data_IF_871610282340
#
_entry.id   IF_871610282340
#
_cell.length_a   1.000
_cell.length_b   1.000
_cell.length_c   1.000
_cell.angle_alpha   90.00
_cell.angle_beta   90.00
_cell.angle_gamma   90.00
#
_symmetry.space_group_name_H-M   'P 1'
#
loop_
_entity.id
_entity.type
_entity.pdbx_description
1 polymer ?
#
# COMPACT_ATOMS: atom_id res chain seq x y z
N UNK A 1 -15.45 -22.97 26.85
CA UNK A 1 -14.60 -22.36 26.41
C UNK A 1 -15.22 -21.04 26.18
N UNK A 2 -14.93 -19.57 26.13
CA UNK A 2 -15.81 -18.56 25.94
C UNK A 2 -16.17 -18.62 23.79
N UNK A 3 -16.92 -17.96 23.89
CA UNK A 3 -17.51 -17.66 22.62
C UNK A 3 -16.61 -16.62 21.67
N UNK A 4 -16.42 -16.44 20.87
CA UNK A 4 -15.95 -15.44 19.64
C UNK A 4 -15.52 -14.08 20.24
N UNK A 5 -16.87 -13.93 20.67
CA UNK A 5 -17.29 -11.91 20.90
C UNK A 5 -16.31 -12.28 22.75
N UNK A 6 -16.37 -13.40 23.36
CA UNK A 6 -15.55 -13.34 24.77
C UNK A 6 -14.29 -12.99 24.23
N UNK A 7 -13.82 -14.00 23.63
CA UNK A 7 -12.39 -13.88 23.26
C UNK A 7 -12.03 -12.76 22.72
N UNK A 8 -12.58 -12.00 21.46
CA UNK A 8 -12.35 -10.96 21.12
C UNK A 8 -12.01 -9.94 21.95
N UNK A 9 -12.79 -9.91 23.03
CA UNK A 9 -12.55 -8.54 24.31
C UNK A 9 -11.86 -8.77 25.23
N UNK A 10 -11.50 -9.93 25.14
CA UNK A 10 -10.20 -10.51 26.22
C UNK A 10 -8.75 -9.71 25.31
N UNK A 11 -9.05 -9.83 24.42
CA UNK A 11 -7.60 -9.08 23.37
C UNK A 11 -7.80 -8.06 23.22
N UNK A 12 -9.05 -7.05 23.86
CA UNK A 12 -9.17 -5.59 23.73
C UNK A 12 -10.28 -5.10 22.33
N UNK A 13 -10.14 -6.39 21.95
CA UNK A 13 -10.79 -6.13 20.06
C UNK A 13 -12.72 -5.74 20.63
N UNK A 14 -13.15 -4.95 20.22
CA UNK A 14 -14.70 -4.60 21.17
C UNK A 14 -15.31 -5.01 19.71
N UNK A 15 -15.75 -5.88 19.62
CA UNK A 15 -16.69 -6.97 18.82
C UNK A 15 -18.03 -6.79 19.86
N UNK A 16 -18.80 -6.84 19.02
CA UNK A 16 -20.17 -6.87 19.67
C UNK A 16 -20.98 -7.69 19.08
N UNK A 17 -20.80 -8.47 18.00
CA UNK A 17 -21.43 -9.81 17.33
C UNK A 17 -20.69 -10.08 16.57
N UNK A 18 -21.06 -11.71 16.11
CA UNK A 18 -19.98 -12.53 15.27
C UNK A 18 -19.81 -11.84 13.73
N UNK A 19 -19.15 -11.64 12.83
CA UNK A 19 -18.95 -11.06 12.05
C UNK A 19 -19.54 -12.30 10.83
N UNK A 20 -19.58 -11.09 9.48
CA UNK A 20 -19.94 -12.15 8.65
C UNK A 20 -18.71 -13.35 7.71
N UNK A 21 -19.21 -14.44 7.65
CA UNK A 21 -18.02 -15.43 7.45
C UNK A 21 -17.07 -15.09 6.06
N UNK A 22 -15.93 -15.08 6.62
CA UNK A 22 -14.79 -15.22 5.53
C UNK A 22 -14.18 -13.50 5.26
N UNK A 23 -14.84 -12.68 5.49
CA UNK A 23 -14.25 -11.33 6.16
C UNK A 23 -13.47 -10.72 6.73
N UNK A 24 -12.58 -10.06 6.96
CA UNK A 24 -12.30 -9.22 7.05
C UNK A 24 -12.83 -8.19 7.78
N UNK A 25 -13.39 -8.33 9.15
CA UNK A 25 -13.58 -6.62 9.74
C UNK A 25 -12.84 -5.88 10.62
N UNK A 26 -12.63 -4.48 10.66
CA UNK A 26 -12.36 -3.47 11.83
C UNK A 26 -13.00 -3.13 12.91
N UNK A 27 -12.24 -3.45 14.24
CA UNK A 27 -12.87 -2.94 15.24
C UNK A 27 -12.53 -2.10 15.71
N UNK A 28 -12.99 -1.70 16.87
CA UNK A 28 -12.38 -0.61 17.55
C UNK A 28 -11.85 -1.36 18.76
N UNK A 29 -10.48 -0.75 19.15
CA UNK A 29 -10.07 -1.40 20.46
C UNK A 29 -10.22 -0.51 21.80
N UNK A 30 -10.09 -1.04 22.94
CA UNK A 30 -10.33 -0.77 24.29
C UNK A 30 -9.11 0.24 24.52
N UNK A 31 -7.64 0.20 23.75
CA UNK A 31 -6.67 0.94 24.26
C UNK A 31 -6.63 2.36 23.00
N UNK A 32 -7.59 2.20 22.11
CA UNK A 32 -7.91 3.15 20.83
C UNK A 32 -8.97 3.56 20.50
N UNK A 33 -9.83 3.43 21.39
CA UNK A 33 -11.57 3.60 20.91
C UNK A 33 -12.10 4.41 19.77
N UNK A 34 -11.22 5.31 19.77
CA UNK A 34 -11.28 6.17 17.98
C UNK A 34 -11.00 5.93 16.72
N UNK A 35 -9.85 4.28 17.06
CA UNK A 35 -9.26 4.07 16.32
C UNK A 35 -9.43 2.56 16.15
N UNK A 36 -9.83 2.12 14.54
CA UNK A 36 -9.98 0.89 13.96
C UNK A 36 -8.82 -0.41 14.05
N UNK A 37 -8.08 -0.35 15.10
CA UNK A 37 -6.92 -0.96 15.09
C UNK A 37 -6.97 -2.81 15.39
N UNK A 38 -8.17 -3.61 15.67
CA UNK A 38 -8.54 -4.60 16.19
C UNK A 38 -9.46 -5.26 14.59
N UNK A 39 -8.74 -6.45 14.30
CA UNK A 39 -9.72 -6.71 13.00
C UNK A 39 -9.76 -8.36 13.49
N UNK A 40 -10.94 -8.87 13.15
CA UNK A 40 -11.69 -9.89 12.87
C UNK A 40 -12.00 -10.64 11.76
N UNK A 41 -11.32 -12.00 11.91
CA UNK A 41 -12.36 -12.60 10.38
C UNK A 41 -12.83 -14.42 10.69
N UNK A 42 -13.59 -13.96 10.50
CA UNK A 42 -14.74 -15.46 10.96
C UNK A 42 -14.89 -16.44 10.05
N UNK A 43 -14.15 -17.84 10.01
CA UNK A 43 -14.77 -18.52 9.08
C UNK A 43 -15.80 -19.65 9.48
N UNK A 44 -16.59 -19.81 10.52
CA UNK A 44 -17.57 -20.42 10.95
C UNK A 44 -17.06 -21.23 12.32
N UNK A 45 -15.75 -22.21 12.13
CA UNK A 45 -15.67 -23.34 13.38
C UNK A 45 -14.18 -22.28 13.71
N UNK A 46 -13.50 -21.53 13.30
CA UNK A 46 -12.63 -20.73 14.16
C UNK A 46 -12.84 -19.00 13.07
N UNK A 47 -11.90 -18.43 14.20
CA UNK A 47 -11.67 -17.09 13.77
C UNK A 47 -10.42 -16.32 13.65
N UNK A 48 -9.84 -15.52 12.80
CA UNK A 48 -8.27 -15.01 12.96
C UNK A 48 -8.98 -13.78 13.35
N UNK A 49 -7.84 -13.24 14.42
CA UNK A 49 -7.81 -11.93 16.05
C UNK A 49 -6.53 -11.47 15.35
N UNK A 50 -6.89 -9.75 15.62
CA UNK A 50 -5.71 -9.33 15.65
C UNK A 50 -5.50 -7.50 16.07
N UNK A 51 -4.76 -7.53 17.24
CA UNK A 51 -5.11 -6.54 17.38
C UNK A 51 -3.89 -5.51 16.81
N UNK A 52 -3.11 -4.57 16.55
CA UNK A 52 -2.34 -3.87 16.20
C UNK A 52 -2.39 -2.57 17.10
N UNK A 53 -2.97 -2.31 18.08
CA UNK A 53 -3.05 -1.53 19.50
C UNK A 53 -1.81 -1.77 20.43
N UNK A 54 -1.47 -3.57 20.84
CA UNK A 54 -0.71 -3.82 21.35
C UNK A 54 0.51 -4.32 20.74
N UNK A 55 0.55 -4.58 18.97
CA UNK A 55 1.62 -5.56 18.26
C UNK A 55 1.25 -6.86 18.32
N UNK A 56 0.14 -7.49 18.38
CA UNK A 56 0.42 -8.78 18.88
C UNK A 56 0.31 -9.46 17.22
N UNK A 57 0.66 -10.66 17.19
CA UNK A 57 0.31 -11.32 16.12
C UNK A 57 -0.92 -11.94 15.95
N UNK A 58 -1.41 -12.64 14.78
CA UNK A 58 -2.20 -12.94 14.42
C UNK A 58 -3.06 -14.22 15.29
N UNK A 59 -3.75 -14.15 16.26
CA UNK A 59 -4.56 -14.91 16.89
C UNK A 59 -5.21 -15.85 16.48
N UNK A 60 -5.64 -17.16 16.78
CA UNK A 60 -6.47 -18.02 16.10
C UNK A 60 -7.48 -18.98 17.26
N UNK A 61 -8.94 -18.33 17.41
CA UNK A 61 -9.68 -18.52 17.82
C UNK A 61 -10.69 -19.74 17.71
N UNK A 62 -10.57 -20.81 18.12
CA UNK A 62 -11.61 -22.45 17.71
C UNK A 62 -13.01 -21.89 17.89
N UNK A 63 -13.68 -22.67 17.56
CA UNK A 63 -15.09 -23.32 18.39
C UNK A 63 -15.15 -24.64 18.74
N UNK A 64 -15.79 -24.72 19.93
CA UNK A 64 -16.15 -26.29 20.31
C UNK A 64 -17.35 -26.71 19.92
N UNK A 65 -18.24 -26.04 19.21
CA UNK A 65 -19.63 -26.60 18.93
C UNK A 65 -19.36 -26.92 17.14
N UNK A 66 -20.29 -28.13 17.14
CA UNK A 66 -20.55 -28.36 15.61
C UNK A 66 -21.03 -27.56 14.74
N UNK A 67 -20.01 -27.38 13.69
CA UNK A 67 -20.40 -26.26 12.59
C UNK A 67 -20.61 -27.05 11.05
N UNK A 68 -21.91 -26.36 11.07
CA UNK A 68 -22.48 -27.12 9.49
C UNK A 68 -21.05 -26.16 8.04
N UNK A 69 -20.34 -27.24 7.83
CA UNK A 69 -19.64 -26.98 6.95
C UNK A 69 -20.06 -26.44 5.63
N UNK A 70 -21.27 -26.91 4.90
CA UNK A 70 -21.93 -26.72 3.61
C UNK A 70 -22.50 -25.28 4.09
N UNK A 71 -22.83 -25.00 5.03
CA UNK A 71 -23.28 -23.41 5.68
C UNK A 71 -21.46 -22.71 5.24
N UNK A 72 -20.68 -22.72 5.89
CA UNK A 72 -19.47 -22.21 6.07
C UNK A 72 -19.01 -22.50 4.34
N UNK A 73 -18.85 -22.94 3.61
CA UNK A 73 -18.50 -23.40 2.35
C UNK A 73 -19.61 -21.82 1.49
N UNK A 74 -20.88 -22.58 1.53
CA UNK A 74 -21.58 -21.25 0.75
C UNK A 74 -21.25 -20.00 1.31
N UNK A 75 -21.20 -19.52 2.57
CA UNK A 75 -21.41 -18.24 2.92
C UNK A 75 -19.92 -17.46 2.44
N UNK A 76 -18.85 -18.77 2.29
CA UNK A 76 -17.78 -17.71 1.94
C UNK A 76 -17.34 -18.16 0.34
N UNK A 77 -17.64 -18.51 -0.20
CA UNK A 77 -18.13 -18.53 -2.20
C UNK A 77 -18.62 -17.67 -2.65
N UNK A 78 -20.22 -17.21 -1.61
CA UNK A 78 -20.75 -15.92 -1.95
C UNK A 78 -19.88 -14.82 -1.51
N UNK A 79 -19.09 -14.55 -0.56
CA UNK A 79 -18.22 -13.56 0.09
C UNK A 79 -17.00 -13.13 -1.03
N UNK A 80 -16.99 -14.51 -1.80
CA UNK A 80 -15.83 -14.30 -2.69
C UNK A 80 -16.36 -13.85 -4.01
N UNK A 81 -17.34 -13.70 -4.07
CA UNK A 81 -18.30 -13.79 -5.46
C UNK A 81 -18.48 -12.02 -5.51
N UNK A 82 -18.69 -11.61 -4.06
CA UNK A 82 -18.94 -10.65 -3.72
C UNK A 82 -17.73 -9.39 -3.95
N UNK A 83 -16.55 -9.68 -3.27
CA UNK A 83 -15.74 -9.54 -3.19
C UNK A 83 -14.77 -9.33 -4.57
N UNK A 84 -15.22 -10.56 -5.92
CA UNK A 84 -14.55 -10.18 -6.97
C UNK A 84 -15.59 -9.24 -8.07
N UNK A 85 -16.65 -8.70 -7.52
CA UNK A 85 -17.85 -8.20 -8.47
C UNK A 85 -17.52 -6.76 -7.86
N UNK A 86 -17.38 -6.76 -6.49
CA UNK A 86 -16.74 -5.07 -6.12
C UNK A 86 -15.19 -4.50 -7.03
N UNK A 87 -14.40 -5.28 -6.65
CA UNK A 87 -13.02 -5.45 -7.78
C UNK A 87 -13.56 -5.08 -8.98
N UNK A 88 -14.14 -5.50 -9.64
CA UNK A 88 -14.45 -5.56 -11.69
C UNK A 88 -15.23 -3.96 -11.49
N UNK A 89 -16.17 -3.85 -10.51
CA UNK A 89 -16.48 -2.38 -10.40
C UNK A 89 -15.43 -1.37 -10.55
N UNK A 90 -14.95 -1.42 -9.17
CA UNK A 90 -13.87 -0.37 -8.80
C UNK A 90 -12.82 -0.66 -9.86
N UNK A 91 -13.05 -1.45 -10.68
CA UNK A 91 -11.46 -1.36 -12.01
C UNK A 91 -12.11 -0.44 -13.19
N UNK A 92 -13.31 -0.99 -13.26
CA UNK A 92 -14.47 -0.03 -14.39
C UNK A 92 -14.28 1.07 -14.04
N UNK A 93 -14.68 1.57 -12.42
CA UNK A 93 -14.63 3.05 -12.35
C UNK A 93 -13.43 3.58 -12.40
N UNK A 94 -12.35 2.95 -12.43
CA UNK A 94 -11.01 3.67 -12.27
C UNK A 94 -10.48 3.75 -13.87
N UNK A 95 -11.04 2.81 -14.68
CA UNK A 95 -10.31 2.90 -15.97
C UNK A 95 -11.65 4.19 -16.70
N UNK A 96 -12.62 4.33 -16.40
CA UNK A 96 -13.45 5.26 -16.68
C UNK A 96 -12.55 6.79 -16.26
N UNK A 97 -12.35 6.85 -14.72
CA UNK A 97 -11.71 7.83 -14.07
C UNK A 97 -10.71 8.21 -14.94
N UNK A 98 -9.89 7.62 -15.40
CA UNK A 98 -8.32 7.59 -16.11
C UNK A 98 -8.65 8.15 -17.23
N UNK A 99 -10.05 7.81 -18.39
CA UNK A 99 -10.14 8.37 -19.43
C UNK A 99 -10.89 10.07 -19.17
N UNK A 100 -11.09 9.99 -18.51
CA UNK A 100 -11.59 11.81 -18.11
C UNK A 100 -10.60 12.57 -17.74
N UNK A 101 -9.23 11.82 -17.46
CA UNK A 101 -8.48 12.73 -16.89
C UNK A 101 -7.44 13.30 -17.96
N UNK A 102 -6.84 14.81 -17.53
CA UNK A 102 -6.39 15.21 -18.65
C UNK A 102 -4.75 15.46 -18.12
N UNK A 103 -3.92 15.77 -19.06
CA UNK A 103 -2.41 16.27 -18.12
C UNK A 103 -1.99 17.27 -17.55
N UNK A 104 -2.21 17.43 -16.54
CA UNK A 104 -2.09 18.86 -15.78
C UNK A 104 -1.37 18.65 -14.73
N UNK A 105 -0.84 19.99 -14.18
CA UNK A 105 -0.28 21.00 -13.01
C UNK A 105 -1.39 20.47 -12.09
N UNK A 106 -0.44 19.93 -10.91
CA UNK A 106 -1.29 19.67 -9.73
C UNK A 106 -0.88 19.63 -8.27
N UNK A 107 -1.31 20.91 -7.19
CA UNK A 107 -0.77 21.46 -5.90
C UNK A 107 -0.28 20.45 -5.32
N UNK A 108 -0.52 19.00 -5.29
CA UNK A 108 -0.03 17.92 -4.38
C UNK A 108 1.80 18.03 -5.55
N UNK A 109 1.57 18.18 -6.48
CA UNK A 109 3.07 18.00 -7.15
C UNK A 109 3.90 19.23 -6.97
N UNK A 110 3.32 20.15 -7.02
CA UNK A 110 4.05 21.79 -6.49
C UNK A 110 4.33 21.64 -4.97
N UNK A 111 3.29 20.96 -4.51
CA UNK A 111 3.73 20.53 -2.70
C UNK A 111 5.27 19.66 -2.36
N UNK A 112 5.26 18.53 -3.23
CA UNK A 112 6.30 17.76 -3.39
C UNK A 112 7.41 17.81 -4.29
N UNK A 113 7.35 19.18 -5.11
CA UNK A 113 8.57 20.18 -5.09
C UNK A 113 8.88 19.43 -6.64
N UNK A 114 7.30 19.42 -7.30
CA UNK A 114 7.60 18.91 -9.09
C UNK A 114 6.60 19.85 -9.73
N UNK A 115 6.53 21.16 -9.10
CA UNK A 115 5.47 21.92 -9.95
C UNK A 115 5.29 22.12 -11.51
N UNK A 116 6.35 21.58 -12.35
CA UNK A 116 6.40 21.64 -13.71
C UNK A 116 5.96 19.94 -14.13
N UNK A 117 6.24 19.49 -13.42
CA UNK A 117 5.37 17.91 -13.37
C UNK A 117 4.11 17.75 -13.86
N UNK A 118 3.71 16.91 -15.32
CA UNK A 118 1.71 17.19 -15.42
C UNK A 118 1.57 15.50 -15.03
N UNK A 119 0.50 15.54 -14.30
CA UNK A 119 -0.16 14.29 -13.61
C UNK A 119 -1.27 13.71 -14.58
N UNK A 120 -1.60 12.68 -14.26
CA UNK A 120 -3.03 12.34 -14.67
C UNK A 120 -4.25 13.45 -13.85
N UNK A 121 -4.63 14.61 -14.24
CA UNK A 121 -5.97 15.34 -13.09
C UNK A 121 -7.54 14.93 -14.10
N UNK A 122 -8.43 14.74 -12.62
CA UNK A 122 -9.44 14.26 -13.19
C UNK A 122 -9.97 15.56 -12.27
N UNK A 123 -10.98 16.29 -12.70
CA UNK A 123 -11.86 17.35 -12.05
C UNK A 123 -13.21 16.51 -12.07
N UNK A 124 -13.66 16.97 -10.34
CA UNK A 124 -14.89 16.08 -9.86
C UNK A 124 -15.61 17.19 -8.96
N UNK A 125 -16.53 17.30 -8.79
CA UNK A 125 -17.41 18.62 -8.10
C UNK A 125 -16.91 19.71 -8.13
N UNK A 126 -15.72 20.44 -9.04
CA UNK A 126 -15.10 21.62 -8.51
C UNK A 126 -13.67 21.29 -8.21
N UNK A 127 -13.26 20.20 -7.94
CA UNK A 127 -11.95 19.40 -7.01
C UNK A 127 -11.12 19.17 -8.27
N UNK A 128 -9.70 19.34 -8.30
CA UNK A 128 -8.95 18.75 -9.04
C UNK A 128 -8.41 17.76 -7.99
N UNK A 129 -8.25 16.41 -8.99
CA UNK A 129 -8.06 14.90 -8.22
C UNK A 129 -6.75 14.40 -9.12
N UNK A 130 -5.33 14.65 -8.85
CA UNK A 130 -4.57 13.70 -9.24
C UNK A 130 -4.83 12.26 -9.05
N UNK A 131 -4.15 11.43 -10.21
CA UNK A 131 -4.87 9.96 -10.20
C UNK A 131 -3.81 9.20 -10.45
N UNK A 132 -3.32 8.72 -9.84
CA UNK A 132 -2.16 7.39 -9.99
C UNK A 132 -2.43 6.35 -10.27
N UNK A 133 -2.67 5.53 -11.45
CA UNK A 133 -3.66 4.28 -11.60
C UNK A 133 -2.40 2.89 -11.08
N UNK A 134 -3.26 2.28 -10.52
CA UNK A 134 -3.31 0.71 -10.12
C UNK A 134 -3.49 -0.43 -11.49
N UNK A 135 -2.21 -1.23 -11.31
CA UNK A 135 -2.27 -2.26 -12.43
C UNK A 135 -1.84 -3.18 -11.82
N UNK A 136 -2.39 -4.67 -11.96
CA UNK A 136 -1.77 -6.38 -11.95
C UNK A 136 -1.83 -6.31 -13.60
N UNK A 137 -0.49 -7.02 -13.82
CA UNK A 137 -0.22 -7.45 -15.00
C UNK A 137 -0.70 -6.65 -16.01
N UNK A 138 -0.31 -5.78 -15.97
CA UNK A 138 -0.65 -4.43 -17.01
C UNK A 138 -2.82 -4.06 -16.76
N UNK A 139 -3.19 -4.59 -16.69
CA UNK A 139 -4.62 -4.30 -16.42
C UNK A 139 -4.86 -3.25 -15.17
N UNK A 140 -5.75 -2.38 -15.98
CA UNK A 140 -6.17 -1.12 -14.11
C UNK A 140 -6.98 -1.99 -13.32
N UNK A 141 -6.91 -1.98 -12.14
CA UNK A 141 -7.55 -3.10 -11.23
C UNK A 141 -8.35 -1.72 -10.31
N UNK A 142 -7.44 -0.60 -9.96
CA UNK A 142 -7.91 1.01 -9.21
C UNK A 142 -6.86 1.75 -9.79
N UNK A 143 -7.12 2.63 -8.51
CA UNK A 143 -6.70 4.13 -8.77
C UNK A 143 -6.24 5.04 -7.32
N UNK A 144 -5.12 5.38 -6.90
CA UNK A 144 -5.01 6.03 -5.87
C UNK A 144 -5.28 7.46 -5.89
N UNK A 145 -6.05 8.03 -5.36
CA UNK A 145 -6.97 9.53 -5.76
C UNK A 145 -6.22 10.43 -4.73
N UNK A 146 -5.47 11.79 -5.12
CA UNK A 146 -4.95 12.59 -4.75
C UNK A 146 -5.45 14.03 -4.45
N UNK A 147 -6.03 14.69 -3.52
CA UNK A 147 -6.67 15.53 -3.40
C UNK A 147 -5.36 16.93 -3.40
N UNK A 148 -5.86 18.15 -3.45
CA UNK A 148 -4.78 19.09 -3.14
C UNK A 148 -4.15 19.74 -2.11
N UNK A 149 -5.56 19.28 -0.85
CA UNK A 149 -4.42 19.31 -0.04
C UNK A 149 -3.56 17.65 0.46
N UNK A 150 -2.88 16.77 -0.21
CA UNK A 150 -2.20 15.46 -0.20
C UNK A 150 -3.09 14.90 0.34
N UNK A 151 -4.22 14.86 0.61
CA UNK A 151 -5.34 13.61 1.36
C UNK A 151 -4.91 12.53 0.16
N UNK A 152 -5.34 11.30 0.59
CA UNK A 152 -5.55 10.00 -0.46
C UNK A 152 -6.40 9.20 0.24
N UNK A 153 -6.53 8.59 -1.13
CA UNK A 153 -7.92 7.44 -1.47
C UNK A 153 -7.73 6.30 -2.10
N UNK A 154 -7.97 5.24 -1.68
CA UNK A 154 -8.31 4.00 -3.11
C UNK A 154 -10.09 4.29 -3.21
N UNK A 155 -10.50 3.66 -4.76
CA UNK A 155 -11.59 3.50 -4.52
C UNK A 155 -12.34 2.20 -3.92
N UNK A 156 -13.38 2.47 -2.79
CA UNK A 156 -13.94 1.41 -2.70
C UNK A 156 -13.85 0.21 -3.27
N UNK A 157 -13.84 -0.51 -2.68
CA UNK A 157 -13.80 -2.15 -3.34
C UNK A 157 -12.81 -2.48 -3.72
N UNK A 158 -11.83 -1.48 -4.48
CA UNK A 158 -10.78 -1.94 -5.59
C UNK A 158 -9.32 -3.35 -5.02
N UNK A 159 -9.14 -3.37 -6.02
CA UNK A 159 -7.99 -4.73 -5.35
C UNK A 159 -6.49 -4.00 -5.15
N UNK A 160 -6.21 -3.81 -4.04
CA UNK A 160 -5.01 -3.10 -4.18
C UNK A 160 -3.43 -4.63 -3.79
N UNK A 161 -4.17 -5.51 -3.20
CA UNK A 161 -2.81 -6.82 -3.63
C UNK A 161 -2.22 -6.99 -4.66
N UNK A 162 -0.96 -6.67 -4.95
CA UNK A 162 0.19 -7.03 -6.19
C UNK A 162 -0.32 -6.04 -7.17
N UNK A 163 -1.35 -4.83 -6.80
CA UNK A 163 -1.12 -3.52 -7.68
C UNK A 163 -0.12 -3.10 -7.66
N UNK A 164 0.34 -2.08 -8.62
CA UNK A 164 1.62 -1.21 -8.84
C UNK A 164 1.00 0.05 -9.63
N UNK A 165 1.92 0.98 -9.50
CA UNK A 165 2.28 1.97 -10.62
C UNK A 165 3.84 1.66 -11.42
N UNK A 166 3.71 1.36 -12.70
CA UNK A 166 4.96 1.27 -13.25
C UNK A 166 5.76 2.26 -13.85
N UNK A 167 6.85 2.14 -13.87
CA UNK A 167 7.65 3.34 -14.54
C UNK A 167 8.75 3.00 -14.94
N UNK A 168 8.81 2.90 -16.32
CA UNK A 168 9.64 2.05 -16.89
C UNK A 168 10.60 2.56 -17.69
N UNK A 169 11.91 2.24 -17.54
CA UNK A 169 13.02 2.61 -18.32
C UNK A 169 14.29 2.04 -18.51
N UNK A 170 14.05 0.46 -18.49
CA UNK A 170 14.51 -0.64 -18.89
C UNK A 170 15.83 -0.53 -18.16
N UNK A 171 15.26 -0.52 -16.98
CA UNK A 171 16.75 -1.40 -15.73
C UNK A 171 16.60 -2.08 -15.17
N UNK A 172 17.16 -1.67 -13.90
CA UNK A 172 16.73 -2.78 -12.75
C UNK A 172 15.50 -2.61 -11.76
N UNK A 173 15.23 -3.54 -11.43
CA UNK A 173 14.24 -3.52 -10.33
C UNK A 173 14.26 -2.53 -9.26
N UNK A 174 13.14 -1.47 -8.78
CA UNK A 174 13.57 -0.92 -7.75
C UNK A 174 12.20 -0.18 -6.94
N UNK A 175 11.73 -0.61 -5.72
CA UNK A 175 10.50 -0.56 -4.88
C UNK A 175 10.67 0.47 -4.41
N UNK A 176 9.31 1.13 -4.23
CA UNK A 176 8.80 2.24 -3.39
C UNK A 176 7.21 2.12 -3.03
N UNK A 177 7.39 2.95 -1.81
CA UNK A 177 5.77 2.78 -1.42
C UNK A 177 5.24 3.77 -2.31
N UNK A 178 5.69 4.91 -2.29
CA UNK A 178 4.87 6.15 -2.50
C UNK A 178 5.02 6.50 -3.51
N UNK A 179 3.82 7.74 -4.37
CA UNK A 179 4.00 8.05 -5.35
C UNK A 179 5.56 9.55 -5.67
N UNK A 180 5.29 9.99 -4.22
CA UNK A 180 6.03 11.39 -4.41
C UNK A 180 7.57 10.62 -4.22
N UNK A 181 7.96 9.45 -3.65
CA UNK A 181 9.00 8.85 -3.01
C UNK A 181 9.60 8.23 -4.30
N UNK A 182 8.74 8.11 -5.58
CA UNK A 182 9.07 7.74 -6.50
C UNK A 182 9.52 8.83 -7.57
N UNK A 183 8.50 9.84 -7.61
CA UNK A 183 9.04 11.23 -8.11
C UNK A 183 10.55 11.80 -7.87
N UNK A 184 10.84 11.75 -6.31
CA UNK A 184 12.36 12.02 -6.53
C UNK A 184 13.43 10.79 -6.66
N UNK A 185 13.23 9.62 -6.50
CA UNK A 185 13.93 8.44 -6.92
C UNK A 185 14.38 8.94 -8.40
N UNK A 186 13.10 9.34 -9.29
CA UNK A 186 13.32 9.35 -10.90
C UNK A 186 14.17 10.51 -11.15
N UNK A 187 13.72 11.70 -10.80
CA UNK A 187 14.65 12.80 -10.73
C UNK A 187 16.45 12.54 -10.34
N UNK A 188 16.49 12.00 -9.07
CA UNK A 188 17.30 11.48 -8.38
C UNK A 188 18.35 10.81 -9.78
N UNK A 189 17.46 9.58 -10.26
CA UNK A 189 18.13 8.82 -11.70
C UNK A 189 18.38 9.18 -12.81
N UNK A 190 17.63 10.40 -13.00
CA UNK A 190 17.69 10.75 -14.30
C UNK A 190 18.62 11.82 -14.51
N UNK A 191 19.33 12.58 -13.16
CA UNK A 191 20.54 13.06 -13.16
C UNK A 191 21.97 12.63 -13.53
N UNK A 192 21.62 11.36 -13.23
CA UNK A 192 22.87 9.96 -13.12
C UNK A 192 22.70 10.00 -14.87
N UNK A 193 21.82 9.70 -15.42
CA UNK A 193 21.38 8.83 -16.58
C UNK A 193 21.36 7.56 -16.18
N UNK A 194 21.11 7.21 -14.91
CA UNK A 194 20.86 5.63 -15.12
C UNK A 194 19.38 5.43 -15.43
N UNK A 195 19.62 4.05 -15.91
CA UNK A 195 18.31 3.54 -16.10
C UNK A 195 17.65 2.60 -14.77
N UNK A 196 16.05 2.57 -15.11
CA UNK A 196 15.51 1.46 -13.93
C UNK A 196 14.18 1.10 -13.90
N UNK A 197 13.62 0.15 -13.49
CA UNK A 197 12.14 -0.08 -13.87
C UNK A 197 11.20 0.00 -12.23
N UNK A 198 10.77 1.27 -12.06
CA UNK A 198 10.16 1.40 -10.63
C UNK A 198 8.85 1.00 -10.39
N UNK A 199 8.62 0.35 -9.28
CA UNK A 199 7.62 -0.01 -8.93
C UNK A 199 6.99 0.47 -7.99
N UNK A 200 5.85 0.95 -7.24
CA UNK A 200 5.23 2.01 -6.89
C UNK A 200 4.28 1.15 -6.09
N UNK A 201 4.52 0.77 -4.76
CA UNK A 201 3.22 -0.64 -4.19
C UNK A 201 2.41 0.16 -3.58
N UNK A 202 2.18 1.41 -2.88
CA UNK A 202 1.14 2.21 -1.82
C UNK A 202 1.34 1.59 -0.86
N UNK A 203 1.75 0.50 -0.42
CA UNK A 203 1.85 0.71 1.38
C UNK A 203 2.73 -1.02 1.16
N UNK A 204 3.17 -0.84 2.30
CA UNK A 204 4.32 -1.39 3.02
C UNK A 204 4.12 -3.13 2.79
N UNK A 205 2.85 -3.64 2.71
CA UNK A 205 2.71 -4.73 2.90
C UNK A 205 2.55 -5.37 1.14
N UNK A 206 2.15 -4.45 0.85
CA UNK A 206 2.32 -4.85 -1.25
C UNK A 206 3.41 -4.82 -1.57
N UNK A 207 4.42 -3.87 -1.22
CA UNK A 207 6.08 -3.80 -1.26
C UNK A 207 6.42 -5.04 -0.86
N UNK A 208 6.27 -6.08 -0.14
CA UNK A 208 6.87 -7.13 -0.04
C UNK A 208 6.38 -8.32 -0.68
N UNK A 209 4.70 -8.13 -1.39
CA UNK A 209 3.91 -8.68 -1.87
C UNK A 209 4.49 -8.64 -3.67
N UNK A 210 5.01 -7.45 -3.97
CA UNK A 210 5.79 -7.09 -5.29
C UNK A 210 6.86 -7.79 -5.34
N UNK A 211 8.00 -7.64 -4.42
CA UNK A 211 8.89 -7.97 -4.47
C UNK A 211 9.61 -9.65 -4.78
N UNK A 212 8.27 -10.23 -4.52
CA UNK A 212 8.38 -12.18 -4.75
C UNK A 212 8.09 -12.41 -6.21
N UNK A 213 7.76 -11.13 -7.44
CA UNK A 213 7.60 -11.28 -8.39
C UNK A 213 8.65 -10.95 -9.38
N UNK A 214 10.08 -10.42 -9.13
CA UNK A 214 11.34 -10.49 -9.74
C UNK A 214 12.06 -11.00 -8.58
N UNK A 215 13.18 -11.21 -9.68
CA UNK A 215 14.04 -11.92 -9.33
C UNK A 215 15.11 -11.29 -8.07
N UNK A 216 15.62 -10.48 -8.53
CA UNK A 216 16.23 -9.36 -7.42
C UNK A 216 15.73 -7.85 -7.78
N UNK A 217 16.54 -6.58 -6.75
CA UNK A 217 15.94 -4.98 -6.99
C UNK A 217 16.41 -4.70 -5.96
N UNK A 218 16.20 -3.15 -5.38
CA UNK A 218 16.76 -2.47 -4.51
C UNK A 218 15.20 -1.70 -4.14
N UNK A 219 14.87 -1.32 -2.88
CA UNK A 219 14.15 -0.73 -2.16
C UNK A 219 14.41 0.22 -1.68
N UNK A 220 13.53 1.49 -1.64
CA UNK A 220 13.81 2.86 -0.71
C UNK A 220 13.02 2.84 0.02
N UNK A 221 13.11 2.38 1.03
CA UNK A 221 11.74 2.84 2.15
C UNK A 221 12.16 4.02 2.51
N UNK A 222 10.86 4.03 3.36
CA UNK A 222 10.12 5.03 3.89
C UNK A 222 10.94 4.83 5.29
N UNK A 223 11.50 6.16 6.39
CA UNK A 223 12.23 5.88 7.39
C UNK A 223 10.91 6.42 8.38
N UNK A 224 9.88 5.74 8.72
CA UNK A 224 8.57 6.45 9.27
C UNK A 224 8.90 5.76 11.01
N UNK A 225 8.49 6.37 11.95
CA UNK A 225 8.67 6.04 13.36
C UNK A 225 8.61 4.95 14.62
N UNK A 226 6.95 4.23 13.39
CA UNK A 226 6.63 3.29 13.10
C UNK A 226 7.36 1.50 12.86
N UNK A 227 8.88 1.77 12.12
CA UNK A 227 9.14 1.16 11.36
C UNK A 227 9.10 0.09 10.12
N UNK A 228 7.76 0.36 10.23
CA UNK A 228 6.93 -0.47 9.12
C UNK A 228 7.54 -0.26 7.79
N UNK A 229 7.99 0.87 7.04
CA UNK A 229 8.66 0.91 6.10
C UNK A 229 10.17 0.49 6.08
N UNK A 230 11.01 0.08 7.40
CA UNK A 230 12.31 -0.45 7.14
C UNK A 230 12.11 -1.87 7.28
N UNK A 231 10.91 -2.45 8.29
CA UNK A 231 10.67 -3.84 8.78
C UNK A 231 10.37 -4.28 6.81
N UNK A 232 9.11 -3.49 6.30
CA UNK A 232 8.90 -3.65 4.89
C UNK A 232 10.25 -4.40 3.62
N UNK A 233 10.97 -3.27 3.89
CA UNK A 233 12.20 -3.15 3.09
C UNK A 233 12.80 -4.62 3.52
N UNK A 234 13.00 -4.97 5.04
CA UNK A 234 13.78 -6.38 5.25
C UNK A 234 13.01 -7.22 4.90
N UNK A 235 11.80 -7.13 4.96
CA UNK A 235 11.08 -8.48 4.76
C UNK A 235 11.21 -9.17 3.02
N UNK A 236 11.54 -8.49 2.44
CA UNK A 236 11.75 -8.34 0.54
C UNK A 236 12.77 -9.47 0.43
N UNK A 237 13.81 -9.17 1.85
CA UNK A 237 15.30 -9.59 1.19
C UNK A 237 16.11 -9.39 0.19
N UNK A 238 15.72 -8.07 -0.11
CA UNK A 238 16.40 -7.02 -1.05
C UNK A 238 17.06 -6.05 -0.06
N UNK A 239 18.50 -5.41 -1.01
CA UNK A 239 18.83 -4.55 -0.32
C UNK A 239 18.02 -2.78 -0.63
N UNK A 240 18.64 -2.00 0.41
CA UNK A 240 17.97 -1.15 0.82
C UNK A 240 18.38 0.36 0.80
N UNK A 241 17.81 1.15 0.43
CA UNK A 241 18.22 2.54 0.86
C UNK A 241 16.85 2.93 1.60
N UNK A 242 17.44 3.93 2.94
CA UNK A 242 16.86 4.64 4.10
C UNK A 242 16.77 5.94 4.48
N UNK A 243 16.05 7.12 4.23
CA UNK A 243 16.85 8.32 4.36
C UNK A 243 17.78 8.33 5.96
N UNK A 244 17.97 9.24 6.23
CA UNK A 244 18.98 8.67 7.93
C UNK A 244 17.89 9.63 8.92
N UNK A 245 17.06 10.26 8.49
CA UNK A 245 16.26 10.97 9.87
C UNK A 245 15.44 10.32 9.67
N UNK A 246 14.49 10.09 11.13
CA UNK A 246 13.25 9.50 11.20
C UNK A 246 12.35 10.27 11.37
N UNK A 247 11.70 9.76 10.64
CA UNK A 247 10.26 10.32 10.19
C UNK A 247 10.30 10.62 8.49
N UNK A 248 11.05 10.59 7.79
CA UNK A 248 11.35 11.17 6.20
C UNK A 248 11.07 9.96 5.38
N UNK A 249 10.57 10.36 4.45
CA UNK A 249 10.45 9.72 2.90
C UNK A 249 11.15 10.09 2.58
N UNK A 250 12.21 9.42 0.99
CA UNK A 250 12.69 9.81 0.24
C UNK A 250 12.91 11.24 -0.87
N UNK A 251 11.81 11.65 -0.76
CA UNK A 251 10.91 13.12 -1.42
C UNK A 251 11.43 14.25 -0.07
N UNK A 252 10.88 13.78 1.36
CA UNK A 252 11.26 14.79 2.34
C UNK A 252 12.70 15.20 2.37
N UNK A 253 13.88 13.93 1.91
CA UNK A 253 15.14 13.80 2.36
C UNK A 253 15.88 14.41 1.03
N UNK A 254 15.34 14.52 -0.30
CA UNK A 254 15.31 14.75 -1.24
C UNK A 254 15.21 16.86 -1.51
N UNK A 255 14.23 16.83 -0.50
CA UNK A 255 14.13 18.83 -0.47
C UNK A 255 15.06 19.04 0.15
N UNK A 256 14.98 18.46 1.68
CA UNK A 256 15.78 19.04 2.43
C UNK A 256 17.60 19.13 2.08
N UNK A 257 18.20 18.37 0.99
CA UNK A 257 19.61 17.75 0.88
C UNK A 257 19.60 18.39 0.06
N UNK A 258 18.71 18.28 -1.11
CA UNK A 258 18.89 19.44 -2.76
C UNK A 258 19.06 17.61 -3.34
N UNK A 259 18.48 18.02 -4.47
CA UNK A 259 19.00 16.90 -5.75
C UNK A 259 20.39 16.43 -5.89
N UNK A 260 21.62 16.93 -6.16
CA UNK A 260 22.58 16.62 -5.47
C UNK A 260 23.13 15.52 -4.67
N UNK A 261 22.85 15.73 -3.80
CA UNK A 261 22.99 14.94 -2.19
C UNK A 261 22.44 14.06 -2.19
N UNK A 262 20.55 14.00 -2.33
CA UNK A 262 20.21 13.10 -2.30
C UNK A 262 20.48 11.71 -3.61
N UNK A 263 20.78 12.27 -4.60
CA UNK A 263 20.92 11.45 -5.58
C UNK A 263 22.59 10.73 -5.55
N UNK A 264 23.51 11.39 -4.72
CA UNK A 264 24.72 10.61 -4.40
C UNK A 264 24.60 9.76 -3.39
N UNK A 265 23.64 10.42 -2.30
CA UNK A 265 23.69 9.00 -1.22
C UNK A 265 22.78 7.88 -1.97
N UNK A 266 21.90 7.92 -2.82
CA UNK A 266 21.16 6.66 -3.31
C UNK A 266 22.19 6.18 -4.50
N UNK A 267 23.03 6.75 -4.81
CA UNK A 267 24.00 6.03 -6.12
C UNK A 267 24.91 5.27 -5.19
N UNK A 268 25.82 5.61 -4.02
CA UNK A 268 26.12 5.20 -3.38
C UNK A 268 25.65 4.04 -3.06
N UNK A 269 25.03 4.08 -2.10
CA UNK A 269 23.94 3.06 -1.47
C UNK A 269 23.35 1.67 -2.71
N UNK A 270 23.34 2.12 -4.01
CA UNK A 270 22.76 1.03 -5.00
C UNK A 270 24.22 0.69 -5.51
N UNK A 271 25.64 1.58 -5.28
CA UNK A 271 26.75 0.77 -6.24
C UNK A 271 26.72 -0.66 -4.47
N UNK A 272 27.14 0.30 -3.60
CA UNK A 272 27.86 -0.43 -2.57
C UNK A 272 26.60 -2.12 -2.56
N UNK A 273 25.65 -2.32 -3.03
CA UNK A 273 24.58 -3.21 -3.05
C UNK A 273 24.50 -4.24 -4.78
N UNK A 274 25.66 -3.70 -5.14
CA UNK A 274 26.01 -4.32 -6.63
C UNK A 274 24.48 -4.19 -7.66
N UNK A 275 23.97 -2.82 -7.39
CA UNK A 275 22.71 -2.79 -8.49
C UNK A 275 23.67 -2.22 -9.61
N UNK A 276 23.17 -3.29 -11.01
CA UNK A 276 24.05 -2.19 -12.13
C UNK A 276 23.78 -0.37 -12.65
N UNK A 277 24.62 0.02 -13.57
CA UNK A 277 24.82 1.65 -13.52
C UNK A 277 24.21 1.80 -14.45
N UNK A 278 24.08 0.11 -15.61
CA UNK A 278 23.05 0.02 -17.27
C UNK A 278 22.16 -0.52 -17.24
#
# INVERSE_FOLDING_TARGET
MSDLVTFARSMGIMLDSVPPIGVWRRYRTEDHPNKRNGAVKFMGDHAFLQNWAVNQDVVVWKSDTGVDMAKIRRATEQAEQRRKQQQESAARKAAWILKECQAARHAYLKAKGFEEDYGNVWVSEGEQILVIPMRVDGRIVGCQLIREDGSKKFLLGQRTTGAEYLIDNKGPHLLVEGYATALSVRAALASMKRRYTMHIAFSAGNLVKLSTRYPRGFVIADNDESKTGEKAAQDTGWPYFMPPTPGQDFNDFHREVGLFKAATALHKAMITAGIPSR
#
